data_IF_789451490597
#
_entry.id   IF_789451490597
#
_cell.length_a   1.000
_cell.length_b   1.000
_cell.length_c   1.000
_cell.angle_alpha   90.00
_cell.angle_beta   90.00
_cell.angle_gamma   90.00
#
_symmetry.space_group_name_H-M   'P 1'
#
loop_
_entity.id
_entity.type
_entity.pdbx_description
1 polymer ?
#
# COMPACT_ATOMS: atom_id res chain seq x y z
N UNK A 1 0.28 -30.57 14.11
CA UNK A 1 1.61 -29.63 15.05
C UNK A 1 1.14 -28.40 15.49
N UNK A 2 1.08 -28.42 17.34
CA UNK A 2 1.53 -26.98 17.37
C UNK A 2 2.43 -25.84 17.10
N UNK A 3 2.55 -24.82 16.95
CA UNK A 3 3.34 -24.13 15.82
C UNK A 3 4.12 -23.51 16.95
N UNK A 4 5.44 -23.95 16.66
CA UNK A 4 7.02 -23.26 17.65
C UNK A 4 6.93 -22.19 17.60
N UNK A 5 6.93 -21.89 18.77
CA UNK A 5 6.35 -20.22 19.24
C UNK A 5 7.82 -19.42 18.95
N UNK A 6 7.82 -19.25 18.13
CA UNK A 6 8.54 -17.87 17.21
C UNK A 6 9.26 -16.77 18.24
N UNK A 7 10.30 -16.88 18.82
CA UNK A 7 10.74 -15.33 19.54
C UNK A 7 10.75 -14.09 18.78
N UNK A 8 10.14 -13.34 20.02
CA UNK A 8 9.58 -11.76 19.45
C UNK A 8 10.85 -11.16 18.51
N UNK A 9 12.15 -11.49 18.27
CA UNK A 9 12.98 -10.81 16.99
C UNK A 9 12.63 -11.62 16.18
N UNK A 10 12.47 -12.77 15.84
CA UNK A 10 12.15 -13.52 14.34
C UNK A 10 11.11 -12.46 14.34
N UNK A 11 9.75 -12.28 15.24
CA UNK A 11 8.76 -11.53 14.30
C UNK A 11 8.73 -10.28 14.32
N UNK A 12 9.30 -9.27 15.08
CA UNK A 12 10.31 -8.45 14.46
C UNK A 12 10.91 -7.88 13.09
N UNK A 13 11.27 -9.20 13.18
CA UNK A 13 12.94 -8.88 11.97
C UNK A 13 11.67 -9.17 10.79
N UNK A 14 10.62 -10.21 10.66
CA UNK A 14 10.21 -10.43 9.74
C UNK A 14 9.20 -9.05 9.24
N UNK A 15 8.38 -8.35 10.40
CA UNK A 15 8.02 -7.27 9.98
C UNK A 15 8.23 -6.27 9.70
N UNK A 16 9.85 -5.84 9.63
CA UNK A 16 10.75 -5.17 9.36
C UNK A 16 11.15 -5.51 7.99
N UNK A 17 11.44 -6.64 7.65
CA UNK A 17 12.30 -7.08 6.33
C UNK A 17 10.77 -6.88 5.13
N UNK A 18 9.22 -7.11 5.77
CA UNK A 18 8.38 -6.59 4.66
C UNK A 18 7.37 -6.00 4.95
N UNK A 19 7.86 -4.61 5.47
CA UNK A 19 7.76 -3.15 5.65
C UNK A 19 7.68 -2.89 4.27
N UNK A 20 8.36 -3.20 3.52
CA UNK A 20 8.77 -2.48 2.08
C UNK A 20 9.93 -1.31 1.92
N UNK A 21 10.41 -0.99 3.22
CA UNK A 21 11.23 0.06 3.49
C UNK A 21 12.38 -0.41 3.11
N UNK A 22 13.05 -1.65 3.35
CA UNK A 22 14.23 -1.86 2.94
C UNK A 22 14.44 -2.82 1.36
N UNK A 23 13.33 -3.14 1.31
CA UNK A 23 13.24 -3.48 -0.39
C UNK A 23 13.34 -2.65 -1.24
N UNK A 24 12.31 -1.77 -1.23
CA UNK A 24 12.59 0.00 -1.83
C UNK A 24 13.98 0.39 -2.25
N UNK A 25 14.77 0.67 -0.45
CA UNK A 25 16.18 0.87 -0.46
C UNK A 25 16.97 0.25 -1.81
N UNK A 26 17.19 -0.53 -1.39
CA UNK A 26 17.84 -2.19 -1.87
C UNK A 26 17.39 -1.65 -3.38
N UNK A 27 16.44 -2.06 -3.97
CA UNK A 27 16.15 -1.73 -5.69
C UNK A 27 15.96 -0.55 -6.16
N UNK A 28 16.05 0.74 -5.31
CA UNK A 28 16.20 1.82 -5.74
C UNK A 28 17.56 2.21 -6.42
N UNK A 29 19.03 1.55 -5.16
CA UNK A 29 19.85 1.47 -5.45
C UNK A 29 20.77 0.78 -6.64
N UNK A 30 19.70 -0.49 -6.67
CA UNK A 30 19.99 -1.49 -7.46
C UNK A 30 19.30 -0.89 -9.11
N UNK A 31 19.20 -0.44 -9.21
CA UNK A 31 17.80 0.71 -10.67
C UNK A 31 18.59 1.49 -10.86
N UNK A 32 18.99 2.20 -9.69
CA UNK A 32 20.41 3.45 -10.07
C UNK A 32 21.99 3.08 -10.82
N UNK A 33 22.38 2.06 -10.09
CA UNK A 33 23.46 1.47 -10.48
C UNK A 33 23.11 0.82 -12.37
N UNK A 34 22.21 0.43 -12.49
CA UNK A 34 22.01 -0.14 -13.87
C UNK A 34 21.50 1.13 -14.88
N UNK A 35 21.64 2.43 -14.09
CA UNK A 35 21.60 3.95 -14.96
C UNK A 35 20.06 4.06 -15.10
N UNK A 36 19.14 3.71 -14.13
CA UNK A 36 17.92 3.96 -13.88
C UNK A 36 17.62 4.67 -13.41
N UNK A 37 17.77 6.45 -13.29
CA UNK A 37 17.70 7.42 -12.76
C UNK A 37 16.32 7.54 -11.90
N UNK A 38 16.12 7.85 -10.61
CA UNK A 38 14.80 8.36 -10.18
C UNK A 38 14.13 9.57 -10.74
N UNK A 39 15.30 10.81 -11.68
CA UNK A 39 14.61 11.52 -11.88
C UNK A 39 15.04 12.02 -13.24
N UNK A 40 14.14 11.95 -14.10
CA UNK A 40 14.56 12.48 -15.79
C UNK A 40 15.70 13.88 -15.50
N UNK A 41 16.17 14.39 -16.70
CA UNK A 41 17.28 15.77 -17.03
C UNK A 41 16.62 16.89 -16.58
N UNK A 42 14.95 17.06 -16.61
CA UNK A 42 14.16 18.26 -16.15
C UNK A 42 14.21 17.97 -14.92
N UNK A 43 14.46 17.33 -14.07
CA UNK A 43 14.38 16.98 -12.29
C UNK A 43 12.96 16.30 -11.91
N UNK A 44 12.23 16.12 -13.35
CA UNK A 44 10.93 15.68 -13.05
C UNK A 44 11.55 14.15 -12.12
N UNK A 45 9.82 13.20 -12.12
CA UNK A 45 9.80 12.06 -12.13
C UNK A 45 10.47 10.82 -13.02
N UNK A 46 11.09 10.40 -12.79
CA UNK A 46 11.10 8.79 -14.17
C UNK A 46 10.18 8.11 -13.68
N UNK A 47 9.45 8.16 -15.01
CA UNK A 47 8.41 6.86 -15.16
C UNK A 47 8.75 5.65 -14.97
N UNK A 48 10.01 5.58 -15.68
CA UNK A 48 10.83 3.85 -16.08
C UNK A 48 11.35 3.80 -14.62
N UNK A 49 11.63 4.48 -13.79
CA UNK A 49 12.18 4.33 -12.27
C UNK A 49 11.35 4.09 -11.58
N UNK A 50 9.98 4.18 -11.81
CA UNK A 50 8.79 4.50 -10.55
C UNK A 50 8.24 2.91 -10.99
N UNK A 51 7.74 2.97 -12.33
CA UNK A 51 7.26 1.67 -12.52
C UNK A 51 7.87 0.10 -12.41
N UNK A 52 9.03 0.31 -12.76
CA UNK A 52 10.16 -0.84 -12.72
C UNK A 52 10.37 -0.44 -11.07
N UNK A 53 10.60 -0.03 -9.90
CA UNK A 53 11.01 0.05 -8.64
C UNK A 53 9.33 -0.75 -8.04
N UNK A 54 7.81 -0.05 -8.20
CA UNK A 54 6.87 -0.45 -7.79
C UNK A 54 6.70 -1.92 -8.13
N UNK A 55 7.09 -2.53 -9.64
CA UNK A 55 6.79 -3.89 -10.01
C UNK A 55 7.63 -4.90 -9.48
N UNK A 56 8.72 -4.50 -9.19
CA UNK A 56 9.79 -5.11 -8.81
C UNK A 56 9.65 -5.53 -7.32
N UNK A 57 9.55 -4.30 -6.41
CA UNK A 57 8.78 -4.69 -5.24
C UNK A 57 7.72 -5.46 -4.58
N UNK A 58 6.70 -5.52 -5.89
CA UNK A 58 5.79 -6.20 -5.85
C UNK A 58 5.80 -7.78 -5.83
N UNK A 59 6.91 -7.90 -6.70
CA UNK A 59 7.35 -9.60 -6.63
C UNK A 59 8.18 -9.99 -5.39
N UNK A 60 9.34 -8.96 -4.98
CA UNK A 60 10.09 -9.26 -3.99
C UNK A 60 9.31 -9.48 -2.99
N UNK A 61 8.28 -8.61 -2.15
CA UNK A 61 7.64 -8.41 -0.97
C UNK A 61 6.93 -9.62 -0.78
N UNK A 62 5.64 -9.94 -2.08
CA UNK A 62 4.62 -10.51 -2.35
C UNK A 62 5.79 -11.99 -1.94
N UNK A 63 6.15 -12.03 -2.70
CA UNK A 63 7.48 -13.28 -2.75
C UNK A 63 7.95 -13.73 -1.06
N UNK A 64 9.06 -12.70 -0.76
CA UNK A 64 9.70 -12.81 0.56
C UNK A 64 8.18 -13.23 1.47
N UNK A 65 7.00 -12.49 1.46
CA UNK A 65 6.35 -12.62 2.83
C UNK A 65 5.58 -14.15 2.59
N UNK A 66 5.17 -14.09 0.86
CA UNK A 66 4.82 -15.95 1.24
C UNK A 66 5.55 -16.68 1.51
N UNK A 67 7.23 -17.00 1.31
CA UNK A 67 8.11 -18.04 1.54
C UNK A 67 8.24 -17.83 3.21
N UNK A 68 7.98 -16.48 3.83
CA UNK A 68 7.89 -16.37 5.43
C UNK A 68 6.77 -17.08 5.76
N UNK A 69 5.75 -16.82 5.12
CA UNK A 69 4.39 -17.80 5.61
C UNK A 69 4.70 -19.38 5.57
N UNK A 70 4.86 -19.36 4.47
CA UNK A 70 5.46 -21.22 4.47
C UNK A 70 6.52 -21.32 5.77
N UNK A 71 7.44 -20.85 5.45
CA UNK A 71 8.56 -21.13 6.02
C UNK A 71 8.14 -21.57 7.77
N UNK A 72 7.18 -20.82 7.99
CA UNK A 72 6.50 -21.14 9.01
C UNK A 72 5.26 -21.85 9.30
N UNK A 73 4.98 -22.78 8.49
CA UNK A 73 3.86 -23.67 8.77
C UNK A 73 2.40 -23.21 8.09
N UNK A 74 2.92 -21.64 7.53
CA UNK A 74 1.31 -21.29 7.51
C UNK A 74 1.13 -21.41 6.15
N UNK A 75 -0.33 -21.50 5.61
CA UNK A 75 -0.41 -20.90 4.07
C UNK A 75 -0.43 -19.42 3.50
N UNK A 76 -0.29 -19.06 2.70
CA UNK A 76 -0.53 -17.51 1.86
C UNK A 76 -2.20 -17.76 2.13
N UNK A 77 -2.16 -18.82 1.12
CA UNK A 77 -3.64 -18.38 1.36
C UNK A 77 -5.13 -17.70 1.82
N UNK A 78 -4.40 -18.57 2.97
CA UNK A 78 -5.13 -18.29 4.72
C UNK A 78 -5.01 -17.37 4.84
N UNK A 79 -4.16 -16.77 4.78
CA UNK A 79 -3.81 -15.09 5.49
C UNK A 79 -4.36 -14.34 4.54
N UNK A 80 -3.85 -14.59 2.98
CA UNK A 80 -4.39 -13.33 2.15
C UNK A 80 -6.43 -13.45 1.72
N UNK A 81 -6.06 -14.52 1.54
CA UNK A 81 -7.49 -14.51 1.01
C UNK A 81 -8.89 -14.61 1.98
N UNK A 82 -7.96 -15.50 3.43
CA UNK A 82 -9.28 -16.32 4.33
C UNK A 82 -9.99 -16.96 3.86
N UNK A 83 -11.22 -17.05 4.43
CA UNK A 83 -11.54 -18.45 4.18
C UNK A 83 -13.34 -18.03 3.57
N UNK A 84 -13.33 -16.71 3.29
CA UNK A 84 -14.93 -16.38 2.70
C UNK A 84 -14.55 -16.38 0.99
N UNK A 85 -15.83 -16.43 0.65
CA UNK A 85 -15.62 -16.45 -1.22
C UNK A 85 -15.00 -15.23 -1.29
N UNK A 86 -14.19 -15.48 -2.09
CA UNK A 86 -13.73 -13.93 -2.78
C UNK A 86 -14.63 -13.32 -3.82
N UNK A 87 -15.47 -14.18 -4.07
CA UNK A 87 -16.75 -12.63 -4.97
C UNK A 87 -17.51 -11.67 -3.82
N UNK A 88 -17.56 -12.41 -2.59
CA UNK A 88 -18.17 -11.78 -1.65
C UNK A 88 -17.31 -10.64 -1.23
N UNK A 89 -16.22 -10.55 -0.99
CA UNK A 89 -15.40 -10.13 -0.13
C UNK A 89 -15.38 -9.14 -1.83
N UNK A 90 -14.64 -8.93 -3.27
CA UNK A 90 -14.63 -8.28 -4.07
C UNK A 90 -16.26 -7.27 -4.10
N UNK A 91 -17.01 -8.31 -3.70
CA UNK A 91 -18.24 -7.10 -3.66
C UNK A 91 -18.56 -5.99 -2.90
N UNK A 92 -17.63 -6.54 -1.17
CA UNK A 92 -17.33 -5.54 -0.61
C UNK A 92 -16.58 -4.50 -0.65
N UNK A 93 -15.89 -4.85 -1.26
CA UNK A 93 -14.27 -4.04 -1.79
C UNK A 93 -15.11 -3.21 -2.86
N UNK A 94 -16.25 -3.45 -3.94
CA UNK A 94 -16.39 -2.38 -4.55
C UNK A 94 -17.89 -1.64 -3.48
N UNK A 95 -18.81 -2.10 -3.10
CA UNK A 95 -19.69 -1.53 -2.21
C UNK A 95 -18.99 -0.12 -1.56
N UNK A 96 -17.86 -0.45 -1.34
CA UNK A 96 -16.98 0.29 0.35
C UNK A 96 -16.13 1.49 -0.54
N UNK A 97 -16.07 1.80 -1.58
CA UNK A 97 -15.41 3.07 -2.36
C UNK A 97 -16.07 3.87 -2.24
N UNK A 98 -17.44 4.01 -1.83
CA UNK A 98 -18.26 5.61 -1.74
C UNK A 98 -17.92 5.91 -0.63
N UNK A 99 -17.86 5.16 0.23
CA UNK A 99 -17.35 5.18 1.97
C UNK A 99 -15.96 5.75 1.68
N UNK A 100 -14.78 5.50 1.55
CA UNK A 100 -13.76 5.79 1.36
C UNK A 100 -13.86 7.38 0.25
N UNK A 101 -13.84 7.08 -0.51
CA UNK A 101 -14.39 8.43 -1.07
C UNK A 101 -14.77 9.66 -0.43
N UNK A 102 -15.85 9.42 0.53
CA UNK A 102 -16.70 10.11 1.34
C UNK A 102 -15.75 10.80 2.24
N UNK A 103 -14.85 9.87 3.02
CA UNK A 103 -14.27 10.12 4.33
C UNK A 103 -12.89 10.75 3.89
N UNK A 104 -12.19 10.22 2.83
CA UNK A 104 -10.82 11.50 1.30
C UNK A 104 -11.67 12.73 1.97
N UNK A 105 -13.10 12.98 0.93
CA UNK A 105 -13.18 14.07 0.82
C UNK A 105 -13.53 15.20 2.41
N UNK A 106 -14.11 14.49 3.55
CA UNK A 106 -14.28 15.35 4.81
C UNK A 106 -13.36 15.00 5.79
N UNK A 107 -12.19 14.41 5.08
CA UNK A 107 -10.68 15.07 5.58
C UNK A 107 -10.28 15.80 4.94
N UNK A 108 -9.94 15.86 3.80
CA UNK A 108 -9.44 16.78 3.01
C UNK A 108 -10.30 18.68 3.58
N UNK A 109 -11.50 18.14 3.44
CA UNK A 109 -11.91 19.63 3.78
C UNK A 109 -11.78 20.22 4.94
N UNK A 110 -11.57 19.30 5.87
CA UNK A 110 -11.20 19.43 7.49
C UNK A 110 -9.93 20.16 7.78
N UNK A 111 -8.96 19.24 7.12
CA UNK A 111 -7.84 19.56 6.87
C UNK A 111 -7.50 21.06 6.04
N UNK A 112 -8.20 21.15 4.73
CA UNK A 112 -8.56 22.53 4.58
C UNK A 112 -8.53 24.01 5.80
N UNK A 113 -9.58 23.47 6.45
CA UNK A 113 -9.99 24.20 7.18
C UNK A 113 -9.28 24.60 8.63
N UNK A 114 -8.97 23.30 8.82
CA UNK A 114 -8.33 23.62 10.24
C UNK A 114 -6.75 23.65 10.19
N UNK A 115 -5.63 23.42 9.22
CA UNK A 115 -4.52 23.12 9.15
C UNK A 115 -4.07 23.30 7.87
N UNK A 116 -4.75 24.14 6.44
CA UNK A 116 -3.86 24.04 5.42
C UNK A 116 -2.99 24.65 4.70
N UNK A 117 -1.67 24.60 6.14
CA UNK A 117 -0.25 24.71 5.91
C UNK A 117 -0.10 23.20 5.60
N UNK A 118 -0.50 22.20 6.05
CA UNK A 118 -0.49 20.50 5.44
C UNK A 118 -0.19 20.64 4.16
N UNK A 119 -1.01 21.45 3.27
CA UNK A 119 -0.78 21.36 2.19
C UNK A 119 0.32 21.95 1.36
N UNK A 120 1.80 21.43 1.87
CA UNK A 120 2.52 21.94 1.25
C UNK A 120 3.51 21.80 0.39
N UNK A 121 2.88 21.00 -0.50
CA UNK A 121 2.87 20.21 -2.30
C UNK A 121 1.53 20.76 -3.23
N UNK A 122 2.11 21.70 -3.77
CA UNK A 122 0.67 22.29 -5.00
C UNK A 122 0.58 21.72 -5.95
N UNK A 123 1.74 20.50 -6.37
CA UNK A 123 1.24 19.54 -7.46
C UNK A 123 1.70 18.25 -7.13
N UNK A 124 1.08 17.19 -7.28
CA UNK A 124 1.12 15.84 -7.01
C UNK A 124 2.54 15.49 -7.71
N UNK A 125 3.73 14.99 -7.63
CA UNK A 125 4.65 14.74 -8.47
C UNK A 125 4.16 13.66 -9.23
N UNK A 126 3.77 12.56 -9.02
CA UNK A 126 3.21 11.75 -9.59
C UNK A 126 2.25 11.93 -10.71
N UNK A 127 1.62 12.89 -11.09
CA UNK A 127 0.89 13.63 -12.19
C UNK A 127 1.58 13.99 -13.40
N UNK A 128 3.00 14.14 -13.27
CA UNK A 128 4.09 14.59 -14.50
C UNK A 128 4.14 13.29 -15.48
N UNK A 129 3.49 12.18 -14.30
CA UNK A 129 4.06 10.99 -15.36
C UNK A 129 2.48 10.01 -16.34
N UNK A 130 1.49 11.11 -15.66
CA UNK A 130 0.36 10.88 -16.74
C UNK A 130 0.12 11.72 -18.38
N UNK A 131 1.45 12.16 -18.86
CA UNK A 131 1.67 13.03 -19.80
C UNK A 131 1.11 12.30 -21.24
N UNK A 132 0.82 11.22 -21.35
CA UNK A 132 0.67 10.56 -22.16
C UNK A 132 -0.95 9.25 -21.86
N UNK A 133 -1.53 8.99 -23.04
CA UNK A 133 -2.13 8.11 -22.88
C UNK A 133 -1.89 6.72 -22.59
N UNK A 134 -0.39 6.40 -23.09
CA UNK A 134 -0.02 5.06 -22.89
C UNK A 134 0.50 5.23 -21.17
N UNK A 135 1.15 6.37 -20.76
CA UNK A 135 1.70 6.95 -19.64
C UNK A 135 0.21 5.94 -18.52
N UNK A 136 -1.04 6.88 -19.00
CA UNK A 136 -1.67 6.60 -18.27
C UNK A 136 -2.49 5.30 -18.23
N UNK A 137 -2.40 4.07 -18.90
CA UNK A 137 -2.65 2.74 -19.17
C UNK A 137 -1.36 2.02 -18.28
N UNK A 138 -0.30 2.72 -18.64
CA UNK A 138 0.80 2.29 -17.38
C UNK A 138 1.05 2.37 -15.90
N UNK A 139 0.41 2.90 -15.35
CA UNK A 139 0.53 3.84 -14.35
C UNK A 139 -0.80 3.38 -13.66
N UNK A 140 -2.27 3.27 -14.67
CA UNK A 140 -3.70 2.34 -13.94
C UNK A 140 -2.93 1.34 -13.48
N UNK A 141 -2.02 0.02 -14.76
CA UNK A 141 -1.46 -1.21 -13.84
C UNK A 141 -0.84 -0.59 -12.77
N UNK A 142 0.13 -0.13 -13.12
CA UNK A 142 1.03 -0.01 -11.35
C UNK A 142 0.13 0.37 -10.21
N UNK A 143 -0.51 1.52 -10.26
CA UNK A 143 -1.39 1.52 -9.22
C UNK A 143 -2.97 0.41 -8.43
N UNK A 144 -2.88 -0.48 -9.80
CA UNK A 144 -3.74 -1.91 -9.17
C UNK A 144 -2.54 -2.94 -8.70
N UNK A 145 -1.67 -3.06 -8.91
CA UNK A 145 -0.92 -3.93 -9.21
C UNK A 145 0.12 -3.77 -7.69
N UNK A 146 0.81 -2.59 -7.55
CA UNK A 146 1.70 -2.06 -6.46
C UNK A 146 0.76 -1.51 -5.67
N UNK A 147 -0.05 -0.56 -5.90
CA UNK A 147 -0.72 0.37 -4.91
C UNK A 147 -1.70 -0.82 -4.47
N UNK A 148 -2.91 -1.12 -4.96
CA UNK A 148 -3.92 -1.98 -4.77
C UNK A 148 -3.47 -3.25 -4.10
N UNK A 149 -2.81 -4.52 -5.12
CA UNK A 149 -2.58 -5.93 -4.84
C UNK A 149 -1.53 -5.91 -3.36
N UNK A 150 -0.13 -5.07 -3.75
CA UNK A 150 1.00 -5.50 -3.04
C UNK A 150 1.09 -4.71 -1.62
N UNK A 151 0.72 -3.30 -1.70
CA UNK A 151 0.17 -2.92 -0.64
C UNK A 151 -0.48 -3.19 0.44
N UNK A 152 -1.75 -4.01 -0.03
CA UNK A 152 -2.94 -4.96 0.83
C UNK A 152 -2.29 -6.10 1.24
N UNK A 153 -1.83 -6.94 0.46
CA UNK A 153 -1.04 -8.48 0.77
C UNK A 153 0.62 -8.07 1.75
N UNK A 154 0.83 -6.64 1.79
CA UNK A 154 1.54 -6.44 3.08
C UNK A 154 1.52 -6.43 4.17
N UNK A 155 0.10 -5.31 4.12
CA UNK A 155 -0.36 -4.81 5.52
C UNK A 155 -1.27 -6.28 6.10
N UNK A 156 -1.95 -7.15 5.49
CA UNK A 156 -2.73 -8.35 5.65
C UNK A 156 -1.25 -9.13 6.55
N UNK A 157 -0.02 -9.63 5.79
CA UNK A 157 1.13 -9.77 6.70
C UNK A 157 1.37 -9.50 7.80
N UNK A 158 1.61 -8.31 7.79
CA UNK A 158 1.95 -7.45 8.72
C UNK A 158 0.96 -7.21 10.00
N UNK A 159 -0.12 -6.84 9.68
CA UNK A 159 -1.21 -7.31 10.90
C UNK A 159 -1.29 -8.58 11.15
N UNK A 160 -1.42 -9.39 10.30
CA UNK A 160 -1.14 -10.81 10.54
C UNK A 160 -0.12 -11.00 12.04
N UNK A 161 1.13 -10.91 11.55
CA UNK A 161 2.13 -10.82 12.79
C UNK A 161 1.91 -10.02 13.90
N UNK A 162 1.52 -8.80 14.03
CA UNK A 162 1.32 -7.79 15.04
C UNK A 162 -0.23 -8.87 15.89
N UNK A 163 -1.05 -9.32 15.22
CA UNK A 163 -2.19 -10.15 15.32
C UNK A 163 -2.22 -11.06 16.07
N UNK A 164 -1.09 -12.18 15.98
CA UNK A 164 -1.19 -13.88 15.71
C UNK A 164 0.07 -13.94 17.15
N UNK A 165 1.42 -13.93 16.20
CA UNK A 165 2.41 -13.61 17.00
C UNK A 165 2.67 -12.81 18.13
N UNK A 166 2.47 -11.32 18.21
CA UNK A 166 2.62 -10.18 19.46
C UNK A 166 1.32 -9.93 20.39
N UNK A 167 0.14 -10.27 19.57
CA UNK A 167 -1.26 -10.44 20.27
C UNK A 167 -1.71 -8.71 20.62
N UNK A 168 -0.99 -7.63 19.33
CA UNK A 168 -1.06 -6.24 19.65
C UNK A 168 -1.59 -6.01 18.19
N UNK A 169 -3.19 -6.63 17.60
CA UNK A 169 -3.66 -6.02 16.66
C UNK A 169 -3.86 -4.95 16.49
N UNK A 170 -4.51 -3.92 17.12
CA UNK A 170 -4.47 -2.45 17.44
C UNK A 170 -3.19 -1.71 17.36
N UNK A 171 -2.00 -2.33 18.26
CA UNK A 171 -0.84 -1.23 18.11
C UNK A 171 -0.24 -1.45 16.61
N UNK A 172 -0.68 -2.47 15.44
CA UNK A 172 -0.35 -3.13 14.38
C UNK A 172 -0.69 -2.09 13.31
N UNK A 173 -2.03 -2.03 13.69
CA UNK A 173 -2.81 -1.31 12.83
C UNK A 173 -2.47 0.73 12.98
N UNK A 174 -1.91 0.82 13.93
CA UNK A 174 -1.43 2.25 14.05
C UNK A 174 -0.23 2.16 13.52
N UNK A 175 0.91 1.57 13.68
CA UNK A 175 1.66 1.45 13.04
C UNK A 175 1.79 1.19 11.32
N UNK A 176 0.90 0.09 11.38
CA UNK A 176 1.10 0.13 9.56
C UNK A 176 0.27 0.94 9.32
N UNK A 177 -0.22 2.16 9.54
CA UNK A 177 -1.29 2.94 9.22
C UNK A 177 0.00 4.12 9.22
N UNK A 178 0.27 4.64 10.10
CA UNK A 178 1.39 5.31 9.82
C UNK A 178 2.77 5.38 9.17
N UNK A 179 3.44 4.22 9.28
CA UNK A 179 4.62 3.72 8.46
C UNK A 179 3.78 4.28 6.55
N UNK A 180 2.76 3.65 6.38
CA UNK A 180 1.83 3.72 5.11
C UNK A 180 1.45 5.37 4.57
N UNK A 181 1.42 6.17 5.77
CA UNK A 181 0.94 7.49 5.33
C UNK A 181 2.77 8.32 5.19
N UNK A 182 3.38 8.42 5.94
CA UNK A 182 4.67 8.32 6.14
C UNK A 182 5.65 8.05 4.40
N UNK A 183 5.13 6.99 3.95
CA UNK A 183 5.63 6.82 2.33
C UNK A 183 5.41 7.67 1.51
N UNK A 184 3.65 8.80 1.92
CA UNK A 184 3.08 9.54 0.86
C UNK A 184 3.74 10.93 1.31
N UNK A 185 4.51 11.09 1.91
CA UNK A 185 5.01 12.40 2.28
C UNK A 185 5.31 13.41 1.29
N UNK A 186 5.81 12.99 -0.03
CA UNK A 186 6.29 13.57 -0.88
C UNK A 186 5.02 13.74 -2.14
N UNK A 187 3.96 13.00 -1.28
CA UNK A 187 2.90 13.87 -2.33
C UNK A 187 2.22 15.08 -1.67
N UNK A 188 2.81 15.54 -0.21
CA UNK A 188 2.26 16.56 0.68
C UNK A 188 2.00 15.81 2.24
N UNK A 189 1.92 16.67 3.18
CA UNK A 189 1.41 16.15 4.84
C UNK A 189 0.40 16.03 4.64
N UNK A 190 -0.60 16.06 3.72
CA UNK A 190 -2.15 16.38 3.80
C UNK A 190 -2.38 14.70 3.05
N UNK A 191 -1.55 14.69 1.96
CA UNK A 191 -1.46 13.17 1.32
C UNK A 191 -0.81 12.38 2.64
N UNK A 192 -0.11 12.30 2.99
CA UNK A 192 0.27 11.46 3.98
C UNK A 192 -1.02 11.53 5.43
N UNK A 193 -1.66 12.00 5.74
CA UNK A 193 -2.00 12.34 6.45
C UNK A 193 -4.13 10.99 6.06
N UNK A 194 -4.05 11.73 4.77
CA UNK A 194 -5.17 10.67 4.15
C UNK A 194 -4.98 9.61 3.80
N UNK A 195 -3.62 9.37 3.83
CA UNK A 195 -3.56 7.99 3.05
C UNK A 195 -3.12 7.28 4.23
N UNK A 196 -2.51 7.73 5.21
CA UNK A 196 -2.52 7.31 6.78
C UNK A 196 -4.04 6.51 6.99
N UNK A 197 -5.06 7.35 7.15
CA UNK A 197 -6.23 7.45 7.61
C UNK A 197 -6.70 6.24 6.20
N UNK A 198 -6.73 5.80 5.36
CA UNK A 198 -6.78 4.86 4.43
C UNK A 198 -6.24 3.75 4.87
N UNK A 199 -4.93 3.86 5.12
CA UNK A 199 -4.40 2.64 5.54
C UNK A 199 -4.58 1.75 6.75
N UNK A 200 -5.56 2.62 7.87
CA UNK A 200 -6.66 2.21 8.80
C UNK A 200 -7.45 2.06 8.29
N UNK A 201 -8.26 2.72 7.71
CA UNK A 201 -9.48 1.63 6.80
C UNK A 201 -9.16 0.27 6.39
N UNK A 202 -8.52 0.56 5.35
CA UNK A 202 -8.24 -1.02 5.25
C UNK A 202 -7.86 -2.11 5.65
N UNK A 203 -6.93 -1.25 6.75
CA UNK A 203 -6.59 -2.44 7.93
C UNK A 203 -7.25 -3.09 8.53
N UNK A 204 -8.49 -1.93 8.88
CA UNK A 204 -9.53 -2.85 10.10
C UNK A 204 -10.46 -3.69 9.15
N UNK A 205 -10.73 -3.58 7.76
CA UNK A 205 -11.36 -4.23 6.66
C UNK A 205 -10.76 -6.00 7.11
N UNK A 206 -9.33 -5.68 6.59
CA UNK A 206 -8.56 -6.81 6.90
C UNK A 206 -8.71 -7.77 8.03
N UNK A 207 -8.91 -6.95 9.61
CA UNK A 207 -8.69 -7.19 10.72
C UNK A 207 -10.34 -7.71 10.95
N UNK A 208 -11.05 -7.13 10.46
CA UNK A 208 -12.19 -7.61 10.51
C UNK A 208 -12.70 -9.13 9.90
N UNK A 209 -12.52 -8.95 8.78
CA UNK A 209 -12.85 -10.31 8.04
C UNK A 209 -11.93 -11.42 7.71
N UNK A 210 -10.69 -11.31 7.90
CA UNK A 210 -9.37 -12.28 7.78
C UNK A 210 -9.55 -12.45 6.52
N UNK A 211 -9.36 -11.27 5.49
CA UNK A 211 -9.35 -11.62 4.38
C UNK A 211 -8.78 -10.14 3.22
N UNK A 212 -7.57 -10.17 2.76
CA UNK A 212 -7.53 -8.76 1.90
C UNK A 212 -8.44 -8.50 0.58
N UNK A 213 -9.21 -9.35 0.64
CA UNK A 213 -9.78 -9.11 -0.93
C UNK A 213 -10.57 -7.98 -0.88
N UNK A 214 -11.27 -7.74 -0.26
CA UNK A 214 -11.88 -6.53 0.28
C UNK A 214 -11.32 -5.08 -0.13
N UNK A 215 -10.41 -5.52 0.79
CA UNK A 215 -9.04 -4.00 0.56
C UNK A 215 -8.68 -3.91 -0.83
N UNK A 216 -8.15 -4.55 -1.62
CA UNK A 216 -7.27 -4.63 -2.90
C UNK A 216 -8.52 -4.94 -3.57
N UNK A 217 -9.78 -4.49 -4.13
CA UNK A 217 -10.90 -3.95 -4.80
C UNK A 217 -10.93 -2.35 -4.13
N UNK A 218 -11.23 -2.41 -3.02
CA UNK A 218 -11.43 -1.17 -2.41
C UNK A 218 -10.30 -0.25 -2.90
N UNK A 219 -9.05 -0.18 -2.51
CA UNK A 219 -8.07 0.52 -2.64
C UNK A 219 -7.40 0.45 -4.49
N UNK A 220 -7.54 -0.41 -5.11
CA UNK A 220 -7.49 -0.37 -6.82
C UNK A 220 -8.20 0.33 -7.44
N UNK A 221 -9.64 0.45 -7.03
CA UNK A 221 -10.70 1.11 -7.08
C UNK A 221 -10.99 2.72 -7.07
N UNK A 222 -9.95 3.02 -5.72
CA UNK A 222 -9.90 4.37 -5.56
C UNK A 222 -8.93 5.07 -6.15
N UNK A 223 -7.92 4.39 -6.05
CA UNK A 223 -6.80 4.16 -6.88
C UNK A 223 -6.89 4.35 -8.42
N UNK A 224 -7.35 3.98 -8.99
CA UNK A 224 -7.90 4.22 -10.40
C UNK A 224 -8.77 5.40 -10.50
N UNK A 225 -9.83 5.77 -9.89
CA UNK A 225 -10.44 6.81 -9.77
C UNK A 225 -9.85 8.05 -9.84
N UNK A 226 -8.66 8.06 -8.61
CA UNK A 226 -7.74 9.27 -8.25
C UNK A 226 -7.22 9.66 -9.82
N UNK A 227 -6.40 8.57 -10.48
CA UNK A 227 -5.75 8.91 -12.02
C UNK A 227 -6.58 9.13 -12.56
N UNK A 228 -7.75 8.66 -13.01
CA UNK A 228 -8.88 9.04 -14.05
C UNK A 228 -9.29 10.38 -13.80
N UNK A 229 -9.53 11.04 -12.95
CA UNK A 229 -9.99 11.99 -12.41
C UNK A 229 -9.14 13.25 -12.38
N UNK A 230 -7.32 12.78 -12.24
CA UNK A 230 -6.13 13.33 -12.41
C UNK A 230 -6.07 13.99 -13.94
N UNK A 231 -5.87 12.40 -14.76
CA UNK A 231 -5.77 12.81 -16.05
C UNK A 231 -6.65 13.12 -16.92
N UNK A 232 -8.13 14.04 -16.35
CA UNK A 232 -9.15 14.45 -17.01
C UNK A 232 -8.98 16.25 -16.44
N UNK A 233 -7.95 16.63 -15.72
CA UNK A 233 -7.89 17.73 -15.41
C UNK A 233 -6.92 18.80 -16.09
#
# INVERSE_FOLDING_TARGET
MPRAMRSPWQVWAEIVLCSGYPSQILLGVLLKDLGIAPLTADGSLSATFVFALSLADTVVLIGLASWLLVRNGERPRDVFLGRRRVSEEAVVGVLSVPFVVALVLVLSLLIRAVAPFLRNVPVNPLEGLLGTQTGLLAFLFVVIVAGGLREELQRAFLLHRFRHDLGQAGMGLVITSLAFGLGHTLQGWDAAILTGALGATWGVFYLTRGSAVASIVSHSLFNCGELLRAFVR
#
